data_IF_467970220632
#
_entry.id   IF_467970220632
#
_cell.length_a   1.000
_cell.length_b   1.000
_cell.length_c   1.000
_cell.angle_alpha   90.00
_cell.angle_beta   90.00
_cell.angle_gamma   90.00
#
_symmetry.space_group_name_H-M   'P 1'
#
loop_
_entity.id
_entity.type
_entity.pdbx_description
1 polymer ?
#
# COMPACT_ATOMS: atom_id res chain seq x y z
N UNK A 1 -4.84 -12.58 25.44
CA UNK A 1 -3.17 -11.52 25.54
C UNK A 1 -2.87 -12.12 26.74
N UNK A 2 -2.75 -13.81 26.62
CA UNK A 2 -1.90 -14.24 28.26
C UNK A 2 -1.21 -15.90 28.32
N UNK A 3 -1.91 -16.78 27.29
CA UNK A 3 -1.79 -18.04 26.87
C UNK A 3 -0.96 -18.02 25.91
N UNK A 4 -1.30 -17.46 24.81
CA UNK A 4 -0.38 -17.76 23.11
C UNK A 4 -0.46 -16.40 22.56
N UNK A 5 0.67 -15.98 21.87
CA UNK A 5 0.31 -15.15 21.11
C UNK A 5 -0.40 -15.51 19.89
N UNK A 6 -0.95 -14.48 18.96
CA UNK A 6 -1.50 -14.68 17.87
C UNK A 6 -0.82 -14.91 16.90
N UNK A 7 -0.89 -15.75 16.06
CA UNK A 7 0.13 -15.89 14.80
C UNK A 7 -0.20 -14.68 13.55
N UNK A 8 0.73 -14.03 12.93
CA UNK A 8 0.81 -13.00 11.97
C UNK A 8 -0.05 -13.47 11.19
N UNK A 9 -0.56 -13.10 10.52
CA UNK A 9 -1.56 -13.18 9.69
C UNK A 9 -0.03 -13.03 8.51
N UNK A 10 0.24 -13.52 6.73
CA UNK A 10 0.88 -13.12 6.21
C UNK A 10 -0.05 -12.42 5.13
N UNK A 11 0.32 -10.76 5.13
CA UNK A 11 -0.36 -10.01 3.97
C UNK A 11 0.40 -10.55 2.58
N UNK A 12 -0.64 -10.50 1.39
CA UNK A 12 -0.81 -10.89 0.55
C UNK A 12 0.35 -9.73 -0.46
N UNK A 13 1.20 -9.83 -1.39
CA UNK A 13 1.77 -8.83 -1.89
C UNK A 13 1.03 -7.87 -3.19
N UNK A 14 1.58 -6.57 -3.31
CA UNK A 14 0.94 -5.77 -3.94
C UNK A 14 0.73 -6.42 -5.88
N UNK A 15 0.11 -6.06 -6.35
CA UNK A 15 -0.49 -6.70 -7.45
C UNK A 15 0.54 -6.16 -8.58
N UNK A 16 1.06 -4.61 -8.41
CA UNK A 16 1.67 -3.77 -9.68
C UNK A 16 3.24 -4.19 -9.06
N UNK A 17 3.82 -3.92 -8.03
CA UNK A 17 4.80 -3.69 -7.24
C UNK A 17 5.13 -5.02 -6.69
N UNK A 18 4.17 -6.04 -6.29
CA UNK A 18 5.03 -7.02 -5.43
C UNK A 18 5.30 -7.11 -3.84
N UNK A 19 4.92 -5.80 -3.59
CA UNK A 19 5.78 -5.27 -2.14
C UNK A 19 4.49 -5.34 -1.31
N UNK A 20 5.00 -5.88 -0.23
CA UNK A 20 3.89 -6.06 1.36
C UNK A 20 3.94 -4.85 2.27
N UNK A 21 5.00 -3.97 1.93
CA UNK A 21 4.88 -2.33 2.60
C UNK A 21 3.65 -1.58 2.24
N UNK A 22 3.61 -1.49 0.51
CA UNK A 22 2.45 -1.01 -0.24
C UNK A 22 0.95 -1.35 0.09
N UNK A 23 1.08 -2.91 0.35
CA UNK A 23 -0.56 -3.47 0.43
C UNK A 23 -0.56 -2.62 2.16
N UNK A 24 0.18 -3.09 2.99
CA UNK A 24 -0.03 -2.42 4.29
C UNK A 24 -0.26 -1.44 4.59
N UNK A 25 0.45 -0.38 3.58
CA UNK A 25 -0.20 1.24 3.78
C UNK A 25 -1.03 1.25 3.11
N UNK A 26 -1.92 1.09 2.17
CA UNK A 26 -2.95 1.19 1.22
C UNK A 26 -4.03 0.15 2.23
N UNK A 27 -3.82 -0.73 3.29
CA UNK A 27 -4.82 -0.79 4.22
C UNK A 27 -5.11 -0.26 5.59
N UNK A 28 -4.41 0.45 5.58
CA UNK A 28 -4.19 1.76 6.60
C UNK A 28 -4.98 3.03 5.61
N UNK A 29 -4.84 3.01 4.58
CA UNK A 29 -5.60 4.62 4.01
C UNK A 29 -7.16 3.73 3.64
N UNK A 30 -7.37 2.54 3.57
CA UNK A 30 -8.63 2.28 3.03
C UNK A 30 -9.99 2.39 3.72
N UNK A 31 -10.80 3.38 3.70
CA UNK A 31 -11.92 3.65 4.44
C UNK A 31 -12.85 2.43 4.28
N UNK A 32 -13.80 1.92 5.02
CA UNK A 32 -15.06 1.24 4.91
C UNK A 32 -14.70 0.02 3.67
N UNK A 33 -13.75 -0.38 4.01
CA UNK A 33 -13.35 -1.89 3.55
C UNK A 33 -13.19 -1.46 1.69
N UNK A 34 -13.36 0.30 1.19
CA UNK A 34 -13.26 -0.11 -0.21
C UNK A 34 -12.12 -0.50 -0.91
N UNK A 35 -11.26 -1.43 -0.98
CA UNK A 35 -10.04 -1.73 -0.91
C UNK A 35 -9.56 -1.19 -2.56
N UNK A 36 -10.38 -1.60 -3.35
CA UNK A 36 -9.97 -1.22 -5.01
C UNK A 36 -10.02 0.55 -5.28
N UNK A 37 -10.80 1.23 -3.83
CA UNK A 37 -11.03 2.77 -4.03
C UNK A 37 -9.61 2.94 -3.66
N UNK A 38 -9.08 2.48 -2.70
CA UNK A 38 -8.00 3.16 -1.88
C UNK A 38 -6.53 2.83 -2.85
N UNK A 39 -6.60 1.82 -3.49
CA UNK A 39 -5.63 1.48 -4.53
C UNK A 39 -5.67 1.94 -5.96
N UNK A 40 -6.89 2.51 -6.07
CA UNK A 40 -6.83 3.87 -7.12
C UNK A 40 -6.30 5.16 -6.77
N UNK A 41 -6.81 5.34 -5.73
CA UNK A 41 -6.17 6.87 -4.86
C UNK A 41 -4.66 6.66 -4.79
N UNK A 42 -3.85 5.80 -4.51
CA UNK A 42 -2.54 5.30 -4.17
C UNK A 42 -1.89 5.57 -5.51
N UNK A 43 -2.35 5.05 -6.50
CA UNK A 43 -1.45 4.95 -7.90
C UNK A 43 -2.09 6.23 -8.63
N UNK A 44 -2.84 7.07 -8.13
CA UNK A 44 -2.80 8.60 -8.50
C UNK A 44 -2.14 9.66 -7.81
N UNK A 45 -1.96 9.13 -7.25
CA UNK A 45 -0.77 9.99 -5.95
C UNK A 45 0.74 9.61 -6.38
N UNK A 46 0.77 8.16 -6.89
CA UNK A 46 2.42 8.34 -7.39
C UNK A 46 2.80 9.08 -8.64
N UNK A 47 1.25 8.67 -9.41
CA UNK A 47 1.77 9.68 -10.89
C UNK A 47 2.10 10.57 -10.96
N UNK A 48 0.88 11.89 -9.52
CA UNK A 48 1.13 13.13 -9.92
C UNK A 48 2.83 13.60 -9.09
N UNK A 49 3.32 12.79 -8.34
CA UNK A 49 4.70 12.69 -7.71
C UNK A 49 5.48 12.55 -8.70
N UNK A 50 5.38 11.44 -9.69
CA UNK A 50 6.20 11.71 -10.63
C UNK A 50 6.66 12.28 -12.13
N UNK A 51 5.09 13.27 -11.87
CA UNK A 51 4.91 14.40 -12.86
C UNK A 51 5.67 15.57 -12.14
N UNK A 52 5.80 15.49 -10.95
CA UNK A 52 6.59 16.92 -10.24
C UNK A 52 7.54 16.68 -9.84
N UNK A 53 8.31 15.61 -9.03
CA UNK A 53 9.99 14.98 -9.46
C UNK A 53 10.25 14.43 -10.82
N UNK A 54 9.77 14.77 -11.37
CA UNK A 54 10.43 13.73 -13.10
C UNK A 54 11.22 12.62 -12.45
N UNK A 55 10.96 12.02 -11.32
CA UNK A 55 11.53 10.99 -10.97
C UNK A 55 10.49 9.84 -10.70
N UNK A 56 10.95 8.45 -10.65
CA UNK A 56 10.00 7.28 -10.62
C UNK A 56 9.27 7.60 -8.83
N UNK A 57 7.74 7.53 -8.84
CA UNK A 57 6.93 8.03 -7.69
C UNK A 57 6.80 6.51 -6.73
N UNK A 58 7.45 5.66 -7.12
CA UNK A 58 7.37 4.48 -6.46
C UNK A 58 9.03 4.23 -5.80
N UNK A 59 9.97 4.65 -6.46
CA UNK A 59 11.41 4.47 -5.34
C UNK A 59 11.60 5.63 -4.85
N UNK A 60 10.27 7.26 -5.05
CA UNK A 60 10.51 7.85 -3.89
C UNK A 60 9.58 8.21 -2.49
N UNK A 61 8.68 6.92 -3.14
CA UNK A 61 7.70 6.73 -2.38
C UNK A 61 8.27 5.42 -0.88
N UNK A 62 9.13 4.85 -1.61
CA UNK A 62 10.08 4.01 -0.81
C UNK A 62 10.97 4.14 0.49
#
# INVERSE_FOLDING_TARGET
>A
MRKAQAKKLPLAPDPKFNDKLVTRFVNNLMWEGKKSGAFTIFYNALDKVAKQTSEDGYEVWK
#
